data_IF_886767990025
#
_entry.id   IF_886767990025
#
_cell.length_a   1.000
_cell.length_b   1.000
_cell.length_c   1.000
_cell.angle_alpha   90.00
_cell.angle_beta   90.00
_cell.angle_gamma   90.00
#
_symmetry.space_group_name_H-M   'P 1'
#
loop_
_entity.id
_entity.type
_entity.pdbx_description
1 polymer ?
#
# COMPACT_ATOMS: atom_id res chain seq x y z
N UNK A 1 -6.33 -21.29 0.27
CA UNK A 1 -6.30 -20.44 -1.28
C UNK A 1 -5.49 -19.16 -0.90
N UNK A 2 -4.69 -19.16 -1.57
CA UNK A 2 -3.85 -17.85 -1.80
C UNK A 2 -5.02 -16.13 -1.71
N UNK A 3 -4.64 -15.53 -0.70
CA UNK A 3 -5.15 -14.22 -0.59
C UNK A 3 -4.24 -12.99 -0.72
N UNK A 4 -4.64 -11.88 -1.26
CA UNK A 4 -4.10 -10.88 -1.33
C UNK A 4 -5.00 -9.36 -0.86
N UNK A 5 -4.32 -8.88 0.10
CA UNK A 5 -4.69 -7.23 0.92
C UNK A 5 -4.16 -5.94 0.43
N UNK A 6 -4.34 -5.38 -0.41
CA UNK A 6 -4.07 -4.15 -0.53
C UNK A 6 -4.55 -3.02 0.44
N UNK A 7 -3.18 -2.25 1.62
CA UNK A 7 -3.66 -0.95 2.01
C UNK A 7 -3.40 0.08 1.69
N UNK A 8 -4.88 0.53 1.30
CA UNK A 8 -4.69 2.36 0.89
C UNK A 8 -5.24 3.39 2.44
N UNK A 9 -4.69 4.40 2.23
CA UNK A 9 -4.81 5.77 3.15
C UNK A 9 -4.14 6.47 2.92
N UNK A 10 -4.38 7.91 3.90
CA UNK A 10 -4.04 8.88 3.68
C UNK A 10 -2.24 8.44 4.88
N UNK A 11 -1.38 8.97 4.45
CA UNK A 11 -0.04 9.26 5.63
C UNK A 11 -0.76 9.42 7.28
N UNK A 12 -0.35 8.93 7.50
CA UNK A 12 -1.04 9.13 9.39
C UNK A 12 -2.30 8.20 9.69
N UNK A 13 -2.62 7.40 8.61
CA UNK A 13 -3.80 6.43 9.08
C UNK A 13 -3.48 5.52 9.23
N UNK A 14 -2.46 4.91 9.56
CA UNK A 14 -1.90 3.49 10.10
C UNK A 14 -1.64 2.18 9.32
N UNK A 15 -1.69 2.20 7.83
CA UNK A 15 -1.75 1.03 7.27
C UNK A 15 -0.47 0.52 7.59
N UNK A 16 0.21 0.80 7.61
CA UNK A 16 1.78 0.15 8.11
C UNK A 16 1.34 -1.25 9.27
N UNK A 17 0.84 -0.17 10.33
CA UNK A 17 0.51 -0.76 11.73
C UNK A 17 -0.42 -1.72 11.85
N UNK A 18 -1.75 -1.88 10.47
CA UNK A 18 -2.38 -2.50 10.07
C UNK A 18 -1.86 -3.90 9.18
N UNK A 19 -1.43 -3.56 8.47
CA UNK A 19 -0.76 -4.14 7.90
C UNK A 19 -0.03 -5.36 8.61
N UNK A 20 1.40 -4.84 9.26
CA UNK A 20 1.61 -5.80 9.87
C UNK A 20 1.30 -6.57 10.90
N UNK A 21 -0.44 -5.92 11.57
CA UNK A 21 -0.97 -7.07 12.63
C UNK A 21 -1.87 -7.75 11.69
N UNK A 22 -1.86 -7.68 10.48
CA UNK A 22 -2.80 -8.56 9.31
C UNK A 22 -1.44 -9.58 9.28
N UNK A 23 -0.76 -9.21 9.02
CA UNK A 23 0.74 -10.27 8.90
C UNK A 23 1.06 -11.43 9.92
N UNK A 24 0.97 -10.64 11.42
CA UNK A 24 0.75 -12.03 12.53
C UNK A 24 -0.10 -12.56 12.60
N UNK A 25 -1.32 -12.07 12.82
CA UNK A 25 -2.61 -12.58 12.45
C UNK A 25 -2.61 -13.82 11.98
N UNK A 26 -2.00 -13.99 10.21
CA UNK A 26 -1.79 -14.82 9.63
C UNK A 26 -0.99 -15.75 9.71
N UNK A 27 0.40 -15.34 10.17
CA UNK A 27 1.30 -16.21 10.74
C UNK A 27 0.88 -17.00 12.04
N UNK A 28 0.05 -16.48 13.14
CA UNK A 28 -0.35 -17.49 14.16
C UNK A 28 -1.47 -18.73 13.78
N UNK A 29 -1.89 -18.33 12.92
CA UNK A 29 -2.42 -19.24 11.59
C UNK A 29 -1.73 -20.68 11.28
N UNK A 30 -0.52 -20.01 10.44
CA UNK A 30 0.51 -21.03 9.90
C UNK A 30 0.39 -20.88 8.47
N UNK A 31 -0.08 -19.66 8.41
CA UNK A 31 -0.19 -19.41 6.82
C UNK A 31 1.51 -18.72 6.12
N UNK A 32 1.59 -19.02 5.59
CA UNK A 32 2.78 -18.12 4.08
C UNK A 32 2.22 -16.87 4.34
N UNK A 33 2.91 -16.21 4.73
CA UNK A 33 2.93 -14.62 4.55
C UNK A 33 3.86 -13.73 3.65
N UNK A 34 3.49 -13.04 3.19
CA UNK A 34 4.75 -12.08 2.11
C UNK A 34 4.38 -10.63 2.39
N UNK A 35 4.78 -9.66 3.00
CA UNK A 35 4.50 -8.52 3.38
C UNK A 35 5.41 -7.60 2.03
N UNK A 36 4.73 -6.87 1.23
CA UNK A 36 5.44 -6.41 0.45
C UNK A 36 5.08 -4.71 0.58
N UNK A 37 6.08 -3.61 1.36
CA UNK A 37 6.12 -2.19 1.41
C UNK A 37 6.99 -1.90 0.64
N UNK A 38 6.44 -0.99 -0.61
CA UNK A 38 7.65 -0.29 -1.50
C UNK A 38 7.87 1.13 -0.88
N UNK A 39 7.80 1.45 -0.12
CA UNK A 39 8.32 2.36 1.01
C UNK A 39 9.80 1.84 1.66
N UNK A 40 9.55 1.02 2.24
CA UNK A 40 10.86 0.30 2.63
C UNK A 40 11.42 -0.64 1.63
N UNK A 41 11.15 -0.50 0.40
CA UNK A 41 12.02 -1.11 -0.89
C UNK A 41 12.46 -0.20 -1.34
N UNK A 42 12.07 0.88 -1.40
CA UNK A 42 12.71 2.44 -1.86
C UNK A 42 13.59 3.11 -1.18
N UNK A 43 13.86 3.16 0.32
CA UNK A 43 14.21 3.79 1.16
C UNK A 43 15.65 2.83 1.50
N UNK A 44 15.50 1.16 1.02
CA UNK A 44 16.80 0.72 1.20
C UNK A 44 17.56 0.70 -0.23
N UNK A 45 17.10 1.30 -0.77
CA UNK A 45 17.64 1.60 -2.78
C UNK A 45 18.54 3.22 -2.29
N UNK A 46 17.89 4.04 -1.49
CA UNK A 46 18.09 5.36 -1.39
C UNK A 46 19.19 5.33 -0.40
N UNK A 47 19.32 4.42 0.69
CA UNK A 47 20.47 4.26 1.81
C UNK A 47 21.64 4.58 1.63
N UNK A 48 22.52 3.73 0.18
CA UNK A 48 23.10 4.41 -0.44
C UNK A 48 23.53 4.05 -1.55
N UNK A 49 23.00 4.66 -2.58
CA UNK A 49 22.42 4.72 -4.16
C UNK A 49 23.90 5.20 -5.16
N UNK A 50 24.47 4.06 -5.72
CA UNK A 50 25.95 3.93 -6.37
C UNK A 50 25.61 3.94 -7.63
N UNK A 51 23.91 3.71 -8.09
CA UNK A 51 24.04 3.87 -9.81
C UNK A 51 22.95 4.88 -10.26
N UNK A 52 22.89 5.12 -11.31
CA UNK A 52 22.34 6.87 -11.95
C UNK A 52 20.87 6.71 -11.77
N UNK A 53 20.26 5.25 -11.48
CA UNK A 53 18.87 4.93 -11.52
C UNK A 53 18.70 5.12 -9.93
N UNK A 54 19.30 4.83 -8.75
CA UNK A 54 19.13 5.11 -7.31
C UNK A 54 19.50 6.38 -7.17
N UNK A 55 20.38 7.13 -7.59
CA UNK A 55 20.38 8.67 -7.27
C UNK A 55 19.64 9.17 -7.86
N UNK A 56 18.94 9.23 -8.83
CA UNK A 56 17.22 9.64 -9.51
C UNK A 56 16.25 9.12 -8.69
N UNK A 57 16.13 7.96 -7.88
CA UNK A 57 14.82 7.54 -7.09
C UNK A 57 14.99 8.45 -5.77
N UNK A 58 16.53 8.79 -5.13
CA UNK A 58 16.74 9.27 -4.02
C UNK A 58 16.22 10.92 -4.43
N UNK A 59 16.43 11.35 -5.58
CA UNK A 59 15.93 13.00 -5.80
C UNK A 59 14.72 13.22 -5.68
N UNK A 60 13.90 12.19 -6.24
CA UNK A 60 12.30 11.70 -6.16
C UNK A 60 12.22 11.91 -4.83
N UNK A 61 12.45 11.18 -4.08
CA UNK A 61 11.78 10.69 -3.17
C UNK A 61 12.16 12.08 -2.10
N UNK A 62 13.33 12.75 -2.44
CA UNK A 62 14.07 13.89 -1.26
C UNK A 62 12.89 15.23 -1.42
N UNK A 63 12.58 14.52 -2.73
CA UNK A 63 11.43 16.43 -2.92
C UNK A 63 10.00 15.77 -2.73
N UNK A 64 9.64 14.96 -2.36
CA UNK A 64 8.44 14.15 -1.75
C UNK A 64 7.48 13.89 -2.94
N UNK A 65 8.20 13.72 -3.95
CA UNK A 65 7.35 13.25 -4.96
C UNK A 65 6.82 11.65 -5.38
N UNK A 66 5.81 10.89 -5.95
CA UNK A 66 5.75 9.84 -6.47
C UNK A 66 6.64 9.45 -7.93
N UNK A 67 6.87 8.09 -7.46
CA UNK A 67 7.58 7.43 -8.45
C UNK A 67 7.13 7.35 -9.97
N UNK A 68 7.80 7.61 -11.21
CA UNK A 68 7.25 6.88 -12.33
C UNK A 68 6.96 5.51 -12.24
N UNK A 69 5.74 5.13 -12.90
CA UNK A 69 4.78 3.65 -12.15
C UNK A 69 5.78 2.86 -13.21
N UNK A 70 6.81 3.13 -13.52
CA UNK A 70 7.36 1.30 -13.86
C UNK A 70 8.54 1.15 -12.60
N UNK A 71 8.66 1.80 -11.88
CA UNK A 71 9.98 1.61 -11.05
C UNK A 71 9.02 0.81 -9.76
N UNK A 72 8.31 1.67 -8.70
CA UNK A 72 7.44 0.58 -8.42
C UNK A 72 6.83 -1.00 -8.86
N UNK A 73 6.02 -0.71 -9.76
CA UNK A 73 6.22 -2.41 -10.20
C UNK A 73 6.86 -3.15 -10.67
N UNK A 74 8.45 -2.70 -11.05
CA UNK A 74 9.48 -3.53 -10.95
C UNK A 74 9.91 -4.14 -9.60
N UNK A 75 9.74 -3.43 -8.71
CA UNK A 75 10.26 -3.34 -6.82
C UNK A 75 8.96 -4.57 -6.75
N UNK A 76 7.78 -4.65 -6.82
CA UNK A 76 6.75 -5.28 -6.10
C UNK A 76 6.97 -6.65 -6.94
N UNK A 77 6.67 -6.53 -8.43
CA UNK A 77 6.99 -7.86 -9.45
C UNK A 77 8.19 -8.48 -9.42
N UNK A 78 8.99 -8.05 -8.49
CA UNK A 78 10.33 -8.87 -8.50
C UNK A 78 10.16 -9.60 -6.93
N UNK A 79 9.77 -9.00 -5.79
CA UNK A 79 9.11 -9.84 -4.95
C UNK A 79 8.31 -10.69 -4.65
N UNK A 80 7.12 -10.50 -5.27
CA UNK A 80 5.69 -11.59 -6.02
C UNK A 80 6.79 -12.56 -6.65
N UNK A 81 7.64 -12.47 -7.82
CA UNK A 81 8.15 -13.41 -8.60
C UNK A 81 9.28 -14.85 -7.77
N UNK A 82 10.31 -13.87 -6.78
CA UNK A 82 10.98 -14.32 -6.19
C UNK A 82 10.15 -15.10 -5.06
N UNK A 83 9.24 -14.95 -4.14
CA UNK A 83 8.88 -15.00 -2.95
C UNK A 83 6.99 -15.58 -2.68
N UNK A 84 6.80 -15.39 -4.04
CA UNK A 84 5.12 -16.13 -4.22
C UNK A 84 5.15 -17.79 -4.10
N UNK A 85 4.18 -18.35 -2.79
CA UNK A 85 3.97 -19.76 -3.13
C UNK A 85 2.22 -19.76 -3.48
N UNK A 86 1.36 -20.80 -3.74
CA UNK A 86 0.41 -20.77 -3.66
C UNK A 86 -0.56 -20.73 -2.59
N UNK A 87 0.11 -20.79 -1.30
CA UNK A 87 -0.59 -20.96 -0.33
C UNK A 87 -0.07 -19.76 0.31
N UNK A 88 0.79 -18.33 -0.24
CA UNK A 88 1.41 -16.91 0.23
C UNK A 88 -0.07 -16.48 0.90
N UNK A 89 -0.68 -15.58 1.95
CA UNK A 89 -1.28 -14.39 2.03
C UNK A 89 -0.12 -12.95 1.18
N UNK A 90 -0.40 -12.26 0.42
CA UNK A 90 0.15 -11.68 -0.07
C UNK A 90 -0.54 -10.40 0.96
N UNK A 91 0.47 -9.16 1.29
CA UNK A 91 -0.21 -8.01 2.18
C UNK A 91 0.95 -6.86 1.49
N UNK A 92 -0.21 -5.75 0.55
CA UNK A 92 0.30 -4.93 -0.11
C UNK A 92 0.89 -3.48 1.03
N UNK A 93 1.10 -2.87 1.03
CA UNK A 93 1.25 -1.62 1.91
C UNK A 93 2.05 -0.38 0.97
N UNK A 94 1.45 0.48 0.02
CA UNK A 94 1.63 1.63 -0.54
C UNK A 94 2.08 1.33 -2.02
N UNK A 95 1.48 0.62 -2.34
CA UNK A 95 1.32 -0.14 -4.11
C UNK A 95 0.55 0.65 -4.74
N UNK A 96 0.50 0.86 -5.64
CA UNK A 96 -0.59 0.88 -7.12
C UNK A 96 -1.21 2.33 -6.76
N UNK A 97 -0.22 3.06 -6.18
CA UNK A 97 -0.41 4.93 -6.07
C UNK A 97 -0.69 5.38 -6.90
N UNK A 98 -0.54 5.28 -7.89
CA UNK A 98 -1.02 5.22 -9.68
C UNK A 98 -1.75 4.99 -10.09
N UNK A 99 -2.88 5.35 -10.91
CA UNK A 99 -3.87 4.38 -12.02
C UNK A 99 -2.81 3.56 -12.96
N UNK A 100 -2.47 4.09 -13.40
CA UNK A 100 -1.50 3.16 -14.77
C UNK A 100 -0.76 1.88 -13.97
N UNK A 101 -0.44 1.86 -12.45
CA UNK A 101 -0.01 0.31 -11.75
C UNK A 101 -0.91 -0.26 -11.70
N UNK A 102 -2.23 0.07 -11.96
CA UNK A 102 -3.60 -0.84 -11.16
C UNK A 102 -3.40 -1.89 -12.28
N UNK A 103 -3.95 -1.69 -13.38
CA UNK A 103 -3.17 -3.15 -14.08
C UNK A 103 -2.53 -3.80 -14.49
N UNK A 104 -1.25 -3.66 -14.51
CA UNK A 104 -0.05 -4.80 -13.75
C UNK A 104 0.05 -5.48 -12.97
N UNK A 105 -0.37 -4.61 -11.77
CA UNK A 105 -0.87 -5.56 -10.27
C UNK A 105 -2.42 -6.63 -11.05
N UNK A 106 -3.21 -6.48 -10.81
CA UNK A 106 -4.56 -7.26 -11.35
C UNK A 106 -3.93 -8.17 -12.64
N UNK A 107 -2.75 -7.94 -13.37
CA UNK A 107 -2.51 -8.51 -14.51
C UNK A 107 -1.82 -9.82 -13.97
N UNK A 108 -1.03 -9.43 -13.13
CA UNK A 108 0.55 -10.25 -12.09
C UNK A 108 -0.79 -10.91 -11.15
N UNK A 109 -1.73 -10.96 -10.38
CA UNK A 109 -2.46 -11.97 -9.56
C UNK A 109 -3.26 -12.76 -10.57
N UNK A 110 -3.57 -12.62 -11.59
CA UNK A 110 -4.26 -13.50 -12.42
C UNK A 110 -3.41 -14.13 -12.88
N UNK A 111 -2.09 -13.70 -13.49
CA UNK A 111 -0.81 -15.40 -14.08
C UNK A 111 -0.58 -15.59 -12.70
N UNK A 112 -0.99 -15.52 -11.77
CA UNK A 112 -0.28 -15.90 -9.98
C UNK A 112 -1.64 -16.43 -9.66
N UNK A 113 -2.70 -16.96 -10.84
CA UNK A 113 -4.05 -17.74 -9.68
C UNK A 113 -4.21 -17.43 -8.45
N UNK A 114 -3.89 -16.07 -8.42
CA UNK A 114 -4.62 -14.99 -6.93
C UNK A 114 -6.18 -14.93 -7.17
N UNK A 115 -7.57 -15.64 -6.61
CA UNK A 115 -8.50 -15.78 -6.72
C UNK A 115 -9.16 -14.35 -6.08
N UNK A 116 -8.63 -13.59 -5.10
CA UNK A 116 -8.93 -12.56 -4.49
C UNK A 116 -8.36 -11.64 -4.13
N UNK A 117 -8.63 -10.48 -4.06
CA UNK A 117 -8.37 -8.79 -3.88
C UNK A 117 -8.94 -8.62 -2.78
N UNK A 118 -8.56 -8.25 -1.80
CA UNK A 118 -8.96 -7.15 -0.95
C UNK A 118 -8.45 -5.72 -0.46
N UNK A 119 -9.10 -4.58 -1.16
CA UNK A 119 -8.66 -3.23 -0.94
C UNK A 119 -8.83 -2.98 0.58
N UNK A 120 -8.25 -2.62 1.10
CA UNK A 120 -8.45 -2.17 2.50
C UNK A 120 -7.94 -0.93 2.77
N UNK A 121 -9.14 0.23 2.58
CA UNK A 121 -8.90 1.64 2.37
C UNK A 121 -9.10 2.19 3.46
N UNK A 122 -8.46 2.39 4.55
CA UNK A 122 -8.87 3.33 5.88
C UNK A 122 -8.59 4.40 5.94
N UNK A 123 -9.45 5.44 5.98
CA UNK A 123 -9.59 6.97 5.66
C UNK A 123 -9.73 7.42 7.05
N UNK A 124 -8.96 8.43 6.89
CA UNK A 124 -8.96 9.52 7.94
C UNK A 124 -8.99 11.05 7.61
N UNK A 125 -9.32 12.25 8.65
CA UNK A 125 -9.39 13.60 8.06
C UNK A 125 -8.27 13.84 7.92
N UNK A 126 -8.07 15.09 7.40
CA UNK A 126 -6.50 15.51 7.35
C UNK A 126 -6.00 16.52 8.18
N UNK A 127 -6.86 16.46 9.15
CA UNK A 127 -6.79 16.82 10.70
C UNK A 127 -5.79 15.83 11.09
N UNK A 128 -6.65 14.96 11.55
CA UNK A 128 -6.34 13.64 12.11
C UNK A 128 -4.61 13.01 11.98
N UNK A 129 -4.62 13.18 10.07
CA UNK A 129 -3.57 13.20 9.20
C UNK A 129 -2.30 13.95 9.90
N UNK A 130 -2.61 15.47 10.03
CA UNK A 130 -1.25 16.31 10.16
C UNK A 130 -1.14 16.08 11.69
N UNK A 131 -1.80 15.65 12.97
CA UNK A 131 -1.59 15.37 14.35
C UNK A 131 -0.79 14.51 14.53
N UNK A 132 -1.07 13.22 13.35
CA UNK A 132 -0.50 11.52 13.72
C UNK A 132 0.96 11.74 13.32
N UNK A 133 1.27 12.79 11.89
CA UNK A 133 2.48 12.81 11.71
C UNK A 133 3.05 13.76 11.99
N UNK A 134 2.54 14.89 12.38
CA UNK A 134 3.56 15.85 13.36
C UNK A 134 4.27 15.15 15.05
N UNK A 135 3.11 14.03 15.46
CA UNK A 135 3.55 13.37 16.74
C UNK A 135 4.79 12.61 16.12
N UNK A 136 4.83 12.11 14.77
CA UNK A 136 5.81 11.10 14.80
C UNK A 136 7.19 11.23 14.32
N UNK A 137 7.35 12.44 13.94
CA UNK A 137 8.60 13.28 13.40
C UNK A 137 9.60 12.55 13.12
N UNK A 138 9.64 11.11 12.92
CA UNK A 138 10.80 10.13 12.68
C UNK A 138 11.25 10.18 11.15
N UNK A 139 10.11 10.82 10.24
CA UNK A 139 10.86 10.80 8.73
C UNK A 139 11.01 12.44 8.76
N UNK A 140 12.13 12.37 7.30
CA UNK A 140 12.00 14.30 6.78
C UNK A 140 10.97 14.41 6.03
N UNK A 141 9.97 13.61 5.76
CA UNK A 141 8.07 14.23 4.76
C UNK A 141 7.33 14.53 6.05
N UNK A 142 7.85 14.14 7.22
CA UNK A 142 7.00 14.23 8.65
C UNK A 142 7.42 15.98 9.10
N UNK A 143 8.33 16.45 8.89
CA UNK A 143 9.28 17.57 9.32
C UNK A 143 8.31 18.63 9.47
N UNK A 144 7.52 19.10 8.27
CA UNK A 144 7.08 20.50 7.95
C UNK A 144 5.19 20.20 7.89
N UNK A 145 4.80 21.12 8.15
CA UNK A 145 3.56 21.45 7.97
C UNK A 145 3.26 21.56 5.91
N UNK A 146 4.24 21.73 5.25
CA UNK A 146 4.00 21.81 4.04
C UNK A 146 4.39 20.90 3.46
N UNK A 147 5.23 19.65 4.11
CA UNK A 147 5.53 18.54 3.43
C UNK A 147 4.53 17.80 3.41
N UNK A 148 3.89 17.80 4.93
CA UNK A 148 2.82 16.93 5.25
C UNK A 148 1.31 17.16 4.34
N UNK A 149 1.06 18.67 3.72
CA UNK A 149 0.13 18.96 3.28
C UNK A 149 0.26 18.75 1.65
N UNK A 150 1.50 18.49 1.45
CA UNK A 150 2.44 17.96 -0.12
C UNK A 150 1.68 16.82 -0.59
N UNK A 151 1.92 15.66 0.91
CA UNK A 151 1.63 14.35 0.80
C UNK A 151 -0.21 14.33 0.81
N UNK A 152 -0.89 15.05 1.19
CA UNK A 152 -2.16 14.94 1.45
C UNK A 152 -2.65 15.36 0.34
N UNK A 153 -1.80 16.27 -0.40
CA UNK A 153 -2.40 16.48 -1.78
C UNK A 153 -2.22 15.67 -3.00
N UNK A 154 -0.75 15.12 -2.88
CA UNK A 154 -0.53 13.76 -3.95
C UNK A 154 -1.25 12.47 -3.57
N UNK A 155 -1.81 12.21 -2.20
CA UNK A 155 -3.06 11.67 -2.07
C UNK A 155 -4.52 11.39 -2.77
N UNK A 156 -5.25 12.51 -2.71
CA UNK A 156 -6.06 13.30 -3.54
C UNK A 156 -5.90 13.14 -5.18
N UNK A 157 -4.57 13.41 -5.11
CA UNK A 157 -4.32 13.66 -6.74
C UNK A 157 -4.19 12.41 -7.51
N UNK A 158 -3.67 11.27 -7.07
CA UNK A 158 -2.61 10.54 -7.48
C UNK A 158 -3.42 8.80 -6.97
N UNK A 159 -3.63 9.25 -5.61
CA UNK A 159 -4.19 7.80 -4.75
C UNK A 159 -5.38 7.16 -4.90
N UNK A 160 -6.54 8.25 -4.48
CA UNK A 160 -7.72 8.37 -4.74
C UNK A 160 -7.80 8.23 -6.09
N UNK A 161 -7.53 8.35 -7.52
CA UNK A 161 -7.75 7.37 -8.87
C UNK A 161 -8.00 6.25 -8.89
N UNK A 162 -6.58 5.76 -8.25
CA UNK A 162 -6.00 4.33 -8.11
C UNK A 162 -6.56 3.09 -6.96
N UNK A 163 -7.70 4.07 -6.31
CA UNK A 163 -8.55 3.42 -5.10
C UNK A 163 -9.64 3.45 -6.15
N UNK A 164 -10.41 4.46 -7.16
CA UNK A 164 -11.46 4.65 -7.53
C UNK A 164 -11.35 3.34 -8.83
N UNK A 165 -10.19 3.15 -9.02
CA UNK A 165 -9.94 2.30 -10.63
C UNK A 165 -10.73 0.54 -9.90
N UNK A 166 -9.81 0.60 -8.65
CA UNK A 166 -9.89 -0.58 -8.38
C UNK A 166 -11.83 -0.87 -7.92
N UNK A 167 -12.70 0.07 -7.18
CA UNK A 167 -14.09 -0.06 -7.37
C UNK A 167 -14.70 0.07 -8.41
N UNK A 168 -14.20 0.69 -9.51
CA UNK A 168 -14.77 0.04 -11.25
C UNK A 168 -14.78 -0.84 -11.35
N UNK A 169 -13.47 -2.02 -11.36
CA UNK A 169 -13.14 -2.88 -11.58
C UNK A 169 -14.24 -4.30 -10.76
N UNK A 170 -13.74 -3.60 -9.77
CA UNK A 170 -14.46 -4.70 -8.64
C UNK A 170 -16.47 -4.61 -8.62
N UNK A 171 -17.24 -3.52 -9.65
CA UNK A 171 -18.32 -3.55 -10.24
C UNK A 171 -18.70 -3.78 -11.41
N UNK A 172 -17.50 -4.38 -12.18
CA UNK A 172 -17.66 -4.60 -13.61
C UNK A 172 -17.83 -6.06 -13.60
N UNK A 173 -16.92 -7.06 -12.35
CA UNK A 173 -17.10 -8.32 -12.10
C UNK A 173 -16.48 -9.21 -13.85
N UNK A 174 -15.61 -8.25 -14.60
CA UNK A 174 -14.86 -8.99 -15.60
C UNK A 174 -13.93 -9.61 -15.52
N UNK A 175 -12.98 -9.37 -14.25
CA UNK A 175 -12.10 -10.14 -13.99
C UNK A 175 -12.05 -11.79 -13.53
N UNK A 176 -11.09 -12.40 -13.60
CA UNK A 176 -11.14 -13.72 -12.89
C UNK A 176 -10.34 -13.63 -11.34
N UNK A 177 -10.41 -12.44 -10.98
CA UNK A 177 -9.81 -12.04 -9.90
C UNK A 177 -11.04 -11.10 -8.91
N UNK A 178 -12.04 -11.86 -7.77
CA UNK A 178 -12.61 -10.83 -7.12
C UNK A 178 -12.39 -10.29 -6.22
N UNK A 179 -12.64 -8.82 -6.97
CA UNK A 179 -12.22 -7.36 -5.89
C UNK A 179 -13.23 -7.07 -5.08
N UNK A 180 -12.61 -7.27 -3.52
CA UNK A 180 -13.77 -6.12 -2.31
C UNK A 180 -13.07 -5.48 -1.82
N UNK A 181 -13.53 -4.25 -1.95
CA UNK A 181 -13.47 -2.92 -1.37
C UNK A 181 -14.16 -2.89 -0.29
N UNK A 182 -13.14 -2.25 1.11
CA UNK A 182 -13.27 -2.21 2.71
C UNK A 182 -13.09 -1.11 2.85
N UNK A 183 -13.85 -0.22 2.83
CA UNK A 183 -13.77 1.01 4.05
C UNK A 183 -13.90 1.27 5.02
N UNK A 184 -12.67 1.25 6.19
CA UNK A 184 -12.46 1.60 7.07
C UNK A 184 -11.99 2.55 7.85
N UNK A 185 -13.02 2.67 8.98
CA UNK A 185 -13.01 4.03 9.80
C UNK A 185 -11.31 4.33 10.33
N UNK A 186 -10.54 4.85 10.52
CA UNK A 186 -9.16 5.17 10.71
C UNK A 186 -9.10 6.09 12.21
N UNK A 187 -10.42 6.76 11.86
CA UNK A 187 -10.46 7.94 13.54
C UNK A 187 -10.29 7.12 14.86
N UNK A 188 -10.49 5.84 14.49
CA UNK A 188 -10.63 5.05 15.70
C UNK A 188 -9.21 4.66 16.41
N UNK A 189 -9.07 4.10 17.90
CA UNK A 189 -7.62 3.94 17.92
C UNK A 189 -7.31 2.32 17.30
N UNK A 190 -6.60 2.11 17.66
CA UNK A 190 -5.20 0.49 17.09
C UNK A 190 -6.24 -0.37 16.84
N UNK A 191 -6.89 -0.53 18.01
CA UNK A 191 -7.64 -2.07 18.06
C UNK A 191 -9.35 -1.94 17.71
N UNK A 192 -9.75 -0.68 17.75
CA UNK A 192 -11.09 -0.42 16.82
C UNK A 192 -10.88 -0.16 15.32
N UNK A 193 -9.60 -0.07 14.63
CA UNK A 193 -9.43 0.29 13.41
C UNK A 193 -9.24 -1.67 13.05
N UNK A 194 -8.65 -2.58 14.15
CA UNK A 194 -8.08 -3.58 13.60
C UNK A 194 -9.65 -4.79 13.70
N UNK A 195 -10.37 -4.10 14.75
CA UNK A 195 -11.77 -4.91 14.28
C UNK A 195 -12.63 -4.92 13.16
N UNK A 196 -12.53 -3.54 12.68
CA UNK A 196 -12.52 -3.50 11.49
C UNK A 196 -12.60 -4.62 10.45
N UNK A 197 -10.81 -4.31 10.55
CA UNK A 197 -10.44 -5.63 9.55
C UNK A 197 -10.38 -6.67 9.72
N UNK A 198 -10.52 -7.25 10.88
CA UNK A 198 -11.20 -8.47 11.47
C UNK A 198 -12.39 -9.21 10.70
N UNK A 199 -12.99 -7.87 10.28
CA UNK A 199 -14.48 -8.28 9.78
C UNK A 199 -14.47 -8.61 8.22
N UNK A 200 -13.31 -8.36 8.24
CA UNK A 200 -13.31 -8.67 6.13
C UNK A 200 -11.92 -9.39 5.57
N UNK A 201 -11.45 -10.33 6.80
CA UNK A 201 -10.67 -11.18 6.59
C UNK A 201 -11.11 -12.98 7.15
#
# INVERSE_FOLDING_TARGET
>A
MSQVFIFYGKAGSGKGTQAEKLAEHFKSTGKPVLVIETGKLFRSITENPTTFAENQVKNIIDQGNLMPAFFPVYLWSRELIEHYTPETVVIFDGVTRKVEEVAPLLSALEFLHIPTATIVHIDISDTTAHTRLSIRGDRADDQSYESIQKRLDLYREQIVPAINEWEHLSKLGSSPVSITLCQINGELDRDGVWEQIEQVI
#
